data_IF_363002531127
#
_entry.id   IF_363002531127
#
_cell.length_a   1.000
_cell.length_b   1.000
_cell.length_c   1.000
_cell.angle_alpha   90.00
_cell.angle_beta   90.00
_cell.angle_gamma   90.00
#
_symmetry.space_group_name_H-M   'P 1'
#
loop_
_entity.id
_entity.type
_entity.pdbx_description
1 polymer ?
#
# COMPACT_ATOMS: atom_id res chain seq x y z
N UNK A 1 24.20 -28.70 1.72
CA UNK A 1 22.98 -28.63 1.97
C UNK A 1 23.84 -27.66 2.95
N UNK A 2 23.15 -25.92 2.59
CA UNK A 2 23.26 -25.01 3.60
C UNK A 2 22.25 -24.64 4.71
N UNK A 3 22.34 -25.25 5.77
CA UNK A 3 20.90 -24.98 6.77
C UNK A 3 20.93 -23.54 6.18
N UNK A 4 19.83 -23.32 6.24
CA UNK A 4 19.04 -21.94 5.82
C UNK A 4 18.78 -21.10 7.21
N UNK A 5 19.79 -19.95 7.65
CA UNK A 5 19.54 -19.89 9.23
C UNK A 5 18.07 -18.89 9.55
N UNK A 6 17.06 -20.08 10.19
CA UNK A 6 15.40 -19.34 10.47
C UNK A 6 15.49 -18.15 11.18
N UNK A 7 16.49 -17.99 12.17
CA UNK A 7 16.63 -17.21 13.65
C UNK A 7 16.49 -15.63 12.71
N UNK A 8 17.93 -15.38 11.73
CA UNK A 8 17.89 -14.56 11.09
C UNK A 8 16.68 -13.51 10.28
N UNK A 9 15.89 -14.33 10.30
CA UNK A 9 14.77 -13.99 8.75
C UNK A 9 13.27 -13.35 9.93
N UNK A 10 13.36 -14.25 10.67
CA UNK A 10 12.61 -13.74 12.01
C UNK A 10 12.47 -12.69 12.62
N UNK A 11 14.00 -12.53 13.07
CA UNK A 11 14.49 -11.44 13.38
C UNK A 11 14.25 -10.25 12.74
N UNK A 12 14.56 -10.07 11.16
CA UNK A 12 14.48 -9.01 10.31
C UNK A 12 12.69 -8.19 10.25
N UNK A 13 11.76 -9.87 10.21
CA UNK A 13 10.49 -9.11 10.39
C UNK A 13 10.39 -8.29 12.08
N UNK A 14 10.78 -9.05 12.77
CA UNK A 14 10.44 -8.42 14.29
C UNK A 14 11.22 -7.17 14.06
N UNK A 15 12.46 -6.75 13.58
CA UNK A 15 12.24 -5.34 13.53
C UNK A 15 11.75 -4.26 12.63
N UNK A 16 11.41 -4.73 11.52
CA UNK A 16 10.25 -3.94 10.32
C UNK A 16 9.38 -3.42 11.12
N UNK A 17 8.32 -4.74 11.90
CA UNK A 17 7.44 -4.28 12.39
C UNK A 17 7.43 -4.04 13.69
N UNK A 18 8.68 -3.99 14.28
CA UNK A 18 9.37 -2.79 15.47
C UNK A 18 9.16 -1.09 14.94
N UNK A 19 9.69 -1.02 13.33
CA UNK A 19 9.89 0.10 12.97
C UNK A 19 8.84 1.06 12.11
N UNK A 20 7.98 -0.15 11.46
CA UNK A 20 6.93 0.31 11.47
C UNK A 20 5.72 1.05 12.39
N UNK A 21 5.59 -0.21 13.38
CA UNK A 21 4.47 0.32 14.33
C UNK A 21 4.99 1.52 15.05
N UNK A 22 6.55 1.84 15.43
CA UNK A 22 7.22 3.38 15.85
C UNK A 22 6.92 4.59 14.94
N UNK A 23 6.84 3.91 13.56
CA UNK A 23 6.40 5.22 12.53
C UNK A 23 4.91 5.30 12.81
N UNK A 24 4.35 4.29 12.82
CA UNK A 24 2.63 4.23 13.35
C UNK A 24 2.30 5.21 14.06
N UNK A 25 2.89 4.96 15.37
CA UNK A 25 2.46 5.88 16.34
C UNK A 25 3.12 7.30 16.29
N UNK A 26 4.15 7.63 16.03
CA UNK A 26 4.90 8.91 15.51
C UNK A 26 3.26 9.74 15.00
N UNK A 27 3.01 8.87 14.12
CA UNK A 27 1.78 9.73 13.30
C UNK A 27 0.46 9.61 13.27
N UNK A 28 -0.21 10.35 14.18
CA UNK A 28 -1.59 10.36 14.28
C UNK A 28 -2.50 10.32 13.17
N UNK A 29 -2.11 10.66 12.13
CA UNK A 29 -2.97 10.94 11.04
C UNK A 29 -2.61 10.62 9.88
N UNK A 30 -3.24 10.81 8.53
CA UNK A 30 -2.73 10.35 7.91
C UNK A 30 -1.83 11.72 6.96
N UNK A 31 -2.32 13.35 7.75
CA UNK A 31 -1.38 14.31 6.74
C UNK A 31 -0.19 14.14 7.47
N UNK A 32 0.18 13.99 8.97
CA UNK A 32 0.79 13.67 9.89
C UNK A 32 2.20 12.92 9.12
N UNK A 33 1.89 11.78 8.04
CA UNK A 33 2.90 10.87 7.97
C UNK A 33 3.08 12.06 6.12
N UNK A 34 2.30 12.54 5.84
CA UNK A 34 2.74 13.06 4.23
C UNK A 34 3.58 14.17 4.37
N UNK A 35 3.11 15.35 5.74
CA UNK A 35 3.94 16.86 6.09
C UNK A 35 5.16 16.10 6.14
N UNK A 36 5.57 15.15 7.55
CA UNK A 36 6.98 14.44 7.71
C UNK A 36 7.77 14.22 6.30
N UNK A 37 7.00 13.44 5.61
CA UNK A 37 7.81 12.95 4.23
C UNK A 37 8.75 14.26 3.13
N UNK A 38 7.57 14.66 2.89
CA UNK A 38 7.80 15.82 2.36
C UNK A 38 8.23 17.04 2.88
N UNK A 39 8.63 16.91 3.77
CA UNK A 39 9.92 18.14 4.50
C UNK A 39 11.25 17.18 4.73
N UNK A 40 11.08 15.94 4.60
CA UNK A 40 12.22 15.53 4.53
C UNK A 40 12.88 15.63 2.56
N UNK A 41 12.20 15.60 1.72
CA UNK A 41 12.26 15.53 0.61
C UNK A 41 12.19 16.79 -0.63
N UNK A 42 11.80 17.55 0.15
CA UNK A 42 11.41 18.58 -0.83
C UNK A 42 12.58 20.36 -0.29
N UNK A 43 13.33 20.31 -1.13
CA UNK A 43 14.11 21.79 -0.92
C UNK A 43 13.04 22.68 -1.98
N UNK A 44 13.13 24.19 -1.48
CA UNK A 44 12.61 25.47 -1.47
C UNK A 44 12.08 25.41 -3.25
N UNK A 45 13.32 25.05 -4.27
CA UNK A 45 13.12 25.66 -5.17
C UNK A 45 11.92 24.25 -6.10
N UNK A 46 11.98 22.71 -5.25
CA UNK A 46 11.18 21.70 -6.00
C UNK A 46 9.40 22.04 -5.26
N UNK A 47 9.76 22.73 -3.87
CA UNK A 47 8.38 22.96 -3.64
C UNK A 47 7.61 24.07 -4.04
N UNK A 48 8.25 24.68 -5.22
CA UNK A 48 7.64 25.94 -5.62
C UNK A 48 6.83 24.94 -7.01
N UNK A 49 7.39 23.89 -7.63
CA UNK A 49 7.22 23.65 -8.97
C UNK A 49 6.17 22.60 -8.82
N UNK A 50 6.00 22.10 -7.55
CA UNK A 50 5.18 20.67 -7.09
C UNK A 50 4.39 21.15 -6.56
N UNK A 51 3.98 22.37 -6.25
CA UNK A 51 2.75 22.49 -5.33
C UNK A 51 1.52 22.88 -5.91
N UNK A 52 1.30 22.50 -6.81
CA UNK A 52 -0.19 21.99 -7.49
C UNK A 52 -0.97 20.62 -6.86
N UNK A 53 0.71 19.43 -7.22
CA UNK A 53 0.02 18.38 -6.99
C UNK A 53 0.02 18.08 -5.07
N UNK A 54 1.13 18.93 -4.30
CA UNK A 54 1.62 19.03 -2.94
C UNK A 54 -0.04 19.86 -2.81
N UNK A 55 -0.80 20.55 -2.97
CA UNK A 55 -2.24 21.00 -2.73
C UNK A 55 -2.93 20.20 -3.05
N UNK A 56 -3.19 19.36 -4.22
CA UNK A 56 -3.96 18.78 -4.62
C UNK A 56 -3.94 17.06 -3.39
N UNK A 57 -3.02 16.61 -3.00
CA UNK A 57 -2.50 15.38 -1.97
C UNK A 57 -3.39 16.10 -0.60
N UNK A 58 -3.04 17.67 -0.14
CA UNK A 58 -3.87 18.26 1.07
C UNK A 58 -5.08 17.98 1.32
N UNK A 59 -6.04 18.25 -0.19
CA UNK A 59 -7.68 18.19 -0.32
C UNK A 59 -7.86 16.70 -0.65
N UNK A 60 -6.91 16.02 -1.07
CA UNK A 60 -7.27 14.27 -0.82
C UNK A 60 -7.38 13.69 0.48
N UNK A 61 -6.06 14.02 1.09
CA UNK A 61 -6.18 13.57 2.48
C UNK A 61 -7.30 13.92 3.78
N UNK A 62 -7.37 15.50 3.39
CA UNK A 62 -8.83 15.94 3.72
C UNK A 62 -10.00 15.39 3.46
N UNK A 63 -10.56 14.55 2.44
CA UNK A 63 -11.48 14.10 1.73
C UNK A 63 -11.53 12.30 2.77
N UNK A 64 -10.38 12.20 2.08
CA UNK A 64 -10.49 10.15 2.67
C UNK A 64 -10.45 10.87 4.55
N UNK A 65 -10.23 11.26 5.19
CA UNK A 65 -10.25 11.78 6.81
C UNK A 65 -11.91 12.31 7.07
N UNK A 66 -11.76 13.01 6.47
CA UNK A 66 -13.31 13.47 6.88
C UNK A 66 -14.18 12.51 6.29
N UNK A 67 -14.44 11.37 5.45
CA UNK A 67 -15.03 10.41 4.89
C UNK A 67 -15.04 9.56 6.06
N UNK A 68 -13.80 9.50 6.62
CA UNK A 68 -13.73 8.27 7.73
C UNK A 68 -14.55 8.28 9.18
N UNK A 69 -14.14 9.74 9.58
CA UNK A 69 -15.04 10.71 10.55
C UNK A 69 -16.76 10.80 10.02
N UNK A 70 -17.29 10.85 8.94
CA UNK A 70 -18.83 10.88 8.92
C UNK A 70 -18.81 9.84 8.88
N UNK A 71 -18.31 8.72 8.31
CA UNK A 71 -18.91 7.25 8.22
C UNK A 71 -18.91 6.69 9.52
N UNK A 72 -17.74 6.68 10.63
CA UNK A 72 -17.58 6.35 11.78
C UNK A 72 -18.96 6.99 12.50
N UNK A 73 -19.02 8.51 12.68
CA UNK A 73 -20.19 9.19 13.31
C UNK A 73 -21.59 8.27 12.90
N UNK A 74 -21.82 8.12 11.46
CA UNK A 74 -22.85 7.03 11.02
C UNK A 74 -22.46 5.65 11.47
N UNK A 75 -22.25 5.06 11.89
CA UNK A 75 -21.27 3.37 12.28
C UNK A 75 -21.63 2.75 10.73
N UNK A 76 -21.17 3.52 9.73
CA UNK A 76 -20.70 2.29 8.35
C UNK A 76 -19.56 2.39 7.85
N UNK A 77 -18.41 2.91 8.77
CA UNK A 77 -16.89 2.97 8.37
C UNK A 77 -16.24 1.47 8.84
N UNK A 78 -15.98 1.04 8.08
CA UNK A 78 -15.26 -0.01 7.52
C UNK A 78 -14.19 -0.39 8.92
N UNK A 79 -14.19 -1.05 9.47
CA UNK A 79 -13.27 -1.56 10.18
C UNK A 79 -11.78 -1.26 9.89
N UNK A 80 -11.62 -2.27 8.61
CA UNK A 80 -10.39 -2.47 8.02
C UNK A 80 -10.31 -1.61 7.03
N UNK A 81 -10.89 -1.32 5.82
CA UNK A 81 -10.59 -0.31 4.75
C UNK A 81 -10.95 1.28 5.20
N UNK A 82 -10.10 2.25 5.76
CA UNK A 82 -10.85 3.15 6.11
C UNK A 82 -9.21 3.91 6.08
N UNK A 83 -9.08 5.78 6.77
CA UNK A 83 -7.99 6.15 6.75
C UNK A 83 -6.98 5.96 7.17
N UNK A 84 -7.19 5.13 8.58
CA UNK A 84 -6.24 4.12 9.12
C UNK A 84 -5.07 3.51 8.37
N UNK A 85 -5.95 2.76 7.64
CA UNK A 85 -5.65 1.65 6.48
C UNK A 85 -5.05 2.42 5.52
N UNK A 86 -4.93 3.55 4.95
CA UNK A 86 -4.23 4.37 3.80
C UNK A 86 -3.16 5.29 4.66
N UNK A 87 -3.08 5.11 5.98
CA UNK A 87 -1.82 5.63 6.34
C UNK A 87 -1.03 4.53 6.82
N UNK A 88 -1.42 3.32 6.92
CA UNK A 88 -0.47 2.49 7.18
C UNK A 88 0.03 2.35 6.04
N UNK A 89 -0.38 1.87 4.58
CA UNK A 89 -0.19 2.14 3.21
C UNK A 89 1.07 3.25 2.61
N UNK A 90 0.29 4.18 3.11
CA UNK A 90 2.05 5.28 3.29
C UNK A 90 2.84 5.00 3.82
N UNK A 91 2.53 4.31 5.23
CA UNK A 91 3.69 4.89 5.78
C UNK A 91 4.57 3.38 5.13
N UNK A 92 3.94 2.39 4.83
CA UNK A 92 4.83 1.04 4.16
C UNK A 92 5.59 1.40 2.41
N UNK A 93 4.98 2.28 1.87
CA UNK A 93 5.38 2.75 0.27
C UNK A 93 6.52 3.46 0.48
N UNK A 94 6.75 4.55 1.64
CA UNK A 94 7.55 5.26 2.07
C UNK A 94 8.77 4.29 2.69
N UNK A 95 8.66 3.42 3.41
CA UNK A 95 9.73 2.18 4.07
C UNK A 95 10.52 1.88 2.89
N UNK A 96 9.44 1.43 1.63
CA UNK A 96 9.65 0.87 0.31
C UNK A 96 10.82 1.69 -0.15
N UNK A 97 10.38 3.06 -0.74
CA UNK A 97 11.07 3.78 -1.18
C UNK A 97 12.20 4.21 -0.38
N UNK A 98 12.89 4.07 0.82
CA UNK A 98 13.86 4.50 1.32
C UNK A 98 14.71 3.69 0.81
N UNK A 99 14.65 2.30 0.49
CA UNK A 99 15.35 1.64 0.05
C UNK A 99 16.14 1.79 -1.14
N UNK A 100 15.56 2.67 -2.38
CA UNK A 100 15.95 3.45 -3.42
C UNK A 100 17.86 3.49 -3.64
N UNK A 101 18.16 4.10 -2.41
CA UNK A 101 19.55 4.60 -2.20
C UNK A 101 20.49 3.67 -1.99
N UNK A 102 19.73 2.51 -1.56
CA UNK A 102 20.71 0.89 -0.84
C UNK A 102 20.46 0.12 -2.63
N UNK A 103 19.76 0.20 -3.49
CA UNK A 103 20.01 -0.57 -4.68
C UNK A 103 20.58 -0.46 -5.56
N UNK A 104 21.18 -1.67 -6.15
CA UNK A 104 22.39 -1.83 -7.03
C UNK A 104 22.18 -1.01 -8.20
N UNK A 105 23.16 -0.56 -9.09
CA UNK A 105 23.07 0.30 -10.15
C UNK A 105 22.52 -0.44 -11.38
N UNK A 106 22.54 -2.00 -11.02
CA UNK A 106 21.94 -2.72 -12.26
C UNK A 106 20.69 -3.32 -12.12
N UNK A 107 19.76 -3.18 -10.88
CA UNK A 107 18.48 -3.93 -10.91
C UNK A 107 18.00 -3.19 -11.92
N UNK A 108 16.30 -4.09 -12.12
CA UNK A 108 15.28 -4.17 -12.65
C UNK A 108 14.45 -2.85 -12.74
N UNK A 109 15.04 -1.42 -11.75
CA UNK A 109 14.09 -0.79 -11.14
C UNK A 109 14.90 0.77 -11.68
N UNK A 110 13.70 1.29 -12.05
CA UNK A 110 14.36 2.45 -12.48
C UNK A 110 13.72 3.71 -11.64
N UNK A 111 14.46 4.68 -10.65
CA UNK A 111 14.01 5.07 -9.66
C UNK A 111 13.05 6.53 -10.04
N UNK A 112 11.98 6.58 -9.09
CA UNK A 112 10.93 7.41 -9.77
C UNK A 112 11.76 8.95 -9.53
N UNK A 113 11.60 9.68 -10.52
CA UNK A 113 11.58 11.34 -10.31
C UNK A 113 10.79 11.80 -8.70
N UNK A 114 10.31 12.81 -8.41
CA UNK A 114 9.75 13.37 -7.12
C UNK A 114 8.57 13.44 -7.28
N UNK A 115 8.18 14.14 -8.59
CA UNK A 115 6.58 13.86 -9.04
C UNK A 115 5.89 12.62 -9.44
N UNK A 116 6.66 11.83 -9.94
CA UNK A 116 6.14 10.46 -9.72
C UNK A 116 6.17 10.25 -8.33
N UNK A 117 7.08 10.12 -7.53
CA UNK A 117 6.44 9.79 -5.80
C UNK A 117 5.15 10.76 -5.26
N UNK A 118 5.19 11.26 -5.61
CA UNK A 118 3.96 12.17 -5.25
C UNK A 118 2.65 12.02 -5.99
N UNK A 119 2.66 11.48 -7.45
CA UNK A 119 1.28 10.91 -7.82
C UNK A 119 1.53 9.70 -7.25
N UNK A 120 2.14 8.69 -6.80
CA UNK A 120 2.38 7.54 -6.17
C UNK A 120 1.82 7.24 -4.60
N UNK A 121 1.96 8.46 -4.20
CA UNK A 121 1.38 9.54 -2.95
C UNK A 121 -0.01 9.37 -3.12
N UNK A 122 -0.75 10.13 -4.00
CA UNK A 122 -2.07 10.24 -4.17
C UNK A 122 -2.70 8.72 -4.73
N UNK A 123 -2.29 7.98 -4.93
CA UNK A 123 -2.59 6.41 -5.21
C UNK A 123 -2.74 5.84 -4.09
N UNK A 124 -1.52 6.08 -3.28
CA UNK A 124 -1.67 5.29 -1.71
C UNK A 124 -2.68 5.33 -0.76
N UNK A 125 -2.83 6.94 -0.62
CA UNK A 125 -3.73 7.68 0.05
C UNK A 125 -5.13 7.29 -0.71
N UNK A 126 -5.60 6.99 -1.63
CA UNK A 126 -6.17 7.19 -2.22
C UNK A 126 -7.40 5.98 -2.80
N UNK A 127 -6.44 4.74 -2.82
CA UNK A 127 -6.55 3.42 -2.70
C UNK A 127 -7.75 2.84 -2.63
N UNK A 128 -8.09 3.19 -1.43
CA UNK A 128 -9.42 2.61 -0.95
C UNK A 128 -10.96 3.70 -0.11
N UNK A 129 -10.08 4.48 -0.96
CA UNK A 129 -11.20 6.04 -0.94
C UNK A 129 -12.47 5.91 -1.04
N UNK A 130 -13.58 5.87 0.07
CA UNK A 130 -15.14 5.39 -0.09
C UNK A 130 -15.37 4.13 -0.27
N UNK A 131 -14.12 3.03 0.23
CA UNK A 131 -14.40 1.41 0.53
C UNK A 131 -15.77 0.99 0.72
N UNK A 132 -16.25 0.35 0.52
CA UNK A 132 -17.56 0.04 1.05
C UNK A 132 -17.32 -0.51 2.31
N UNK A 133 -16.58 -1.58 2.80
CA UNK A 133 -16.13 -2.80 3.22
C UNK A 133 -16.89 -4.44 2.00
N UNK A 134 -16.07 -5.36 2.65
CA UNK A 134 -16.35 -6.64 2.23
C UNK A 134 -15.15 -6.98 0.96
N UNK A 135 -15.63 -7.34 0.23
CA UNK A 135 -15.43 -7.65 -1.00
C UNK A 135 -15.68 -7.59 -2.71
N UNK A 136 -15.14 -7.46 -3.64
CA UNK A 136 -15.53 -7.11 -4.91
C UNK A 136 -16.64 -8.26 -5.11
N UNK A 137 -17.31 -7.59 -5.90
CA UNK A 137 -18.59 -8.54 -6.91
C UNK A 137 -18.26 -8.76 -8.27
N UNK A 138 -17.83 -8.02 -8.84
CA UNK A 138 -17.06 -7.89 -10.00
C UNK A 138 -15.23 -7.26 -9.58
N UNK A 139 -14.64 -8.04 -11.32
CA UNK A 139 -12.85 -7.30 -11.31
C UNK A 139 -12.89 -6.04 -11.10
N UNK A 140 -12.31 -5.64 -10.00
CA UNK A 140 -11.74 -3.88 -9.61
C UNK A 140 -13.04 -3.12 -9.21
N UNK A 141 -14.13 -3.60 -8.67
CA UNK A 141 -15.44 -2.81 -8.61
C UNK A 141 -15.07 -1.65 -7.58
N UNK A 142 -14.49 -2.17 -6.74
CA UNK A 142 -14.08 -1.18 -5.72
C UNK A 142 -12.65 -0.31 -5.85
N UNK A 143 -11.83 -0.58 -6.17
CA UNK A 143 -11.06 0.20 -7.15
C UNK A 143 -11.38 0.98 -8.21
N UNK A 144 -12.12 0.76 -9.00
CA UNK A 144 -12.38 1.82 -9.74
C UNK A 144 -14.10 2.87 -9.21
N UNK A 145 -14.39 2.78 -7.85
CA UNK A 145 -14.84 3.39 -7.26
C UNK A 145 -14.15 4.58 -6.33
N UNK A 146 -12.54 3.97 -6.09
CA UNK A 146 -11.90 4.36 -5.38
C UNK A 146 -10.95 5.84 -6.41
N UNK A 147 -10.72 4.98 -7.68
CA UNK A 147 -9.79 5.83 -8.65
C UNK A 147 -10.86 6.98 -9.59
N UNK A 148 -11.73 6.67 -9.47
CA UNK A 148 -12.65 7.74 -9.56
C UNK A 148 -12.91 8.77 -8.85
N UNK A 149 -12.98 8.11 -7.68
CA UNK A 149 -13.11 9.15 -6.55
C UNK A 149 -12.03 10.35 -6.60
N UNK A 150 -10.63 9.61 -6.85
CA UNK A 150 -9.05 10.45 -6.62
C UNK A 150 -9.33 11.35 -7.93
N UNK A 151 -9.82 10.76 -9.04
CA UNK A 151 -9.90 11.52 -10.40
C UNK A 151 -10.42 12.83 -10.44
N UNK A 152 -11.55 13.04 -9.40
CA UNK A 152 -12.77 13.56 -9.47
C UNK A 152 -11.65 14.84 -9.06
N UNK A 153 -11.14 14.68 -7.47
CA UNK A 153 -9.99 15.61 -6.70
C UNK A 153 -9.25 16.06 -7.89
N UNK A 154 -8.19 15.47 -8.17
CA UNK A 154 -7.14 15.81 -8.87
C UNK A 154 -7.59 16.64 -10.45
N UNK A 155 -8.85 16.09 -10.50
CA UNK A 155 -9.09 17.33 -11.79
C UNK A 155 -9.92 18.59 -11.34
N UNK A 156 -10.31 18.83 -10.63
CA UNK A 156 -10.65 19.76 -9.58
C UNK A 156 -9.73 20.21 -9.22
N UNK A 157 -8.53 19.85 -8.70
CA UNK A 157 -7.39 20.53 -8.65
C UNK A 157 -6.35 20.98 -9.41
N UNK A 158 -6.91 20.86 -11.16
CA UNK A 158 -6.39 20.92 -12.28
C UNK A 158 -4.91 20.45 -12.58
N UNK A 159 -4.47 19.16 -12.03
CA UNK A 159 -3.61 18.52 -12.34
C UNK A 159 -3.81 17.79 -13.48
N UNK A 160 -2.47 17.34 -14.28
CA UNK A 160 -2.76 17.45 -15.52
C UNK A 160 -3.57 15.89 -16.17
N UNK A 161 -4.08 15.55 -17.43
CA UNK A 161 -4.96 14.52 -17.93
C UNK A 161 -4.31 12.97 -17.80
N UNK A 162 -2.92 13.44 -18.14
CA UNK A 162 -1.87 12.35 -18.15
C UNK A 162 -1.62 11.68 -16.71
N UNK A 163 -1.51 12.67 -15.89
CA UNK A 163 -0.98 11.89 -14.42
C UNK A 163 -1.82 11.78 -13.80
N UNK A 164 -3.24 12.35 -13.81
CA UNK A 164 -4.54 11.76 -13.53
C UNK A 164 -4.84 10.24 -14.16
N UNK A 165 -4.62 9.96 -15.03
CA UNK A 165 -4.81 9.02 -15.62
C UNK A 165 -3.72 8.05 -15.04
N UNK A 166 -2.72 8.32 -14.88
CA UNK A 166 -1.34 7.15 -13.93
C UNK A 166 -1.68 6.84 -13.02
N UNK A 167 -2.29 8.09 -12.23
CA UNK A 167 -2.43 7.77 -10.84
C UNK A 167 -3.61 6.21 -10.40
N UNK A 168 -4.66 6.63 -11.26
CA UNK A 168 -5.99 5.89 -11.74
C UNK A 168 -5.69 4.41 -12.08
N UNK A 169 -4.54 4.69 -13.02
CA UNK A 169 -3.69 3.13 -13.44
C UNK A 169 -2.93 2.54 -12.31
N UNK A 170 -2.97 3.24 -10.96
CA UNK A 170 -2.09 2.44 -10.10
C UNK A 170 -3.17 1.92 -9.29
N UNK A 171 -4.04 2.84 -9.33
CA UNK A 171 -5.15 2.05 -8.22
C UNK A 171 -6.07 0.69 -8.71
N UNK A 172 -6.41 1.05 -9.57
CA UNK A 172 -6.64 -0.09 -10.47
C UNK A 172 -6.19 -1.67 -10.60
N UNK A 173 -4.44 -1.41 -9.80
CA UNK A 173 -3.45 -2.54 -10.13
C UNK A 173 -3.97 -3.27 -8.83
N UNK A 174 -4.54 -2.26 -7.46
CA UNK A 174 -4.60 -2.79 -6.33
C UNK A 174 -6.25 -3.73 -5.84
N UNK A 175 -6.66 -4.38 -6.75
CA UNK A 175 -7.60 -5.37 -6.88
C UNK A 175 -6.60 -6.84 -6.67
N UNK A 176 -6.93 -7.34 -5.60
CA UNK A 176 -6.21 -8.30 -4.83
C UNK A 176 -6.00 -9.57 -5.89
N UNK A 177 -6.97 -10.25 -6.12
CA UNK A 177 -7.24 -11.21 -6.83
C UNK A 177 -6.16 -11.09 -8.74
N UNK A 178 -6.34 -10.01 -9.04
CA UNK A 178 -5.43 -9.83 -10.17
C UNK A 178 -3.74 -9.61 -9.65
N UNK A 179 -3.64 -9.46 -8.51
CA UNK A 179 -2.18 -8.93 -7.82
C UNK A 179 -1.09 -10.06 -8.07
N UNK A 180 -1.34 -10.98 -8.32
CA UNK A 180 -0.66 -12.43 -8.91
C UNK A 180 0.07 -12.01 -9.55
N UNK A 181 -1.06 -11.59 -11.01
CA UNK A 181 -0.89 -12.09 -12.21
C UNK A 181 0.40 -10.99 -12.98
N UNK A 182 -0.38 -9.59 -12.34
CA UNK A 182 0.79 -8.54 -11.99
C UNK A 182 2.22 -8.30 -11.77
N UNK A 183 2.24 -9.13 -11.03
CA UNK A 183 3.38 -9.63 -10.31
C UNK A 183 4.55 -10.71 -11.25
N UNK A 184 3.69 -11.45 -11.64
CA UNK A 184 4.44 -12.31 -12.45
C UNK A 184 5.07 -11.45 -14.21
N UNK A 185 4.16 -10.57 -14.55
CA UNK A 185 4.13 -9.73 -15.57
C UNK A 185 5.24 -9.11 -15.65
N UNK A 186 5.59 -8.20 -14.30
CA UNK A 186 6.42 -7.89 -13.96
C UNK A 186 7.67 -7.81 -14.10
N UNK A 187 7.66 -9.47 -13.25
CA UNK A 187 8.90 -10.24 -13.70
C UNK A 187 9.55 -10.51 -14.54
N UNK A 188 8.45 -10.72 -16.05
CA UNK A 188 8.70 -11.00 -17.36
C UNK A 188 9.31 -10.30 -18.31
N UNK A 189 9.09 -8.82 -17.41
CA UNK A 189 9.54 -7.50 -18.11
C UNK A 189 11.09 -7.23 -17.69
N UNK A 190 11.11 -7.61 -16.36
CA UNK A 190 12.75 -7.28 -15.61
C UNK A 190 12.74 -5.67 -16.30
N UNK A 191 14.34 -5.52 -16.44
CA UNK A 191 14.58 -4.49 -16.78
C UNK A 191 13.85 -3.46 -17.89
N UNK A 192 13.23 -3.52 -18.39
CA UNK A 192 11.89 -3.80 -19.68
C UNK A 192 10.74 -2.88 -19.04
N UNK A 193 10.47 -3.22 -17.39
CA UNK A 193 9.33 -3.06 -16.87
C UNK A 193 9.18 -1.54 -16.79
N UNK A 194 7.74 -1.05 -17.83
CA UNK A 194 7.75 0.83 -17.33
C UNK A 194 8.00 1.05 -16.08
N UNK A 195 7.61 2.63 -15.83
CA UNK A 195 7.34 3.30 -14.73
C UNK A 195 6.00 3.25 -14.37
N UNK A 196 5.05 3.31 -14.74
CA UNK A 196 3.70 2.96 -14.78
C UNK A 196 4.16 1.38 -13.78
N UNK A 197 4.05 0.39 -14.23
CA UNK A 197 3.96 -1.11 -14.28
C UNK A 197 5.32 -1.03 -12.74
N UNK A 198 6.40 -0.38 -12.98
CA UNK A 198 6.84 -0.51 -11.65
C UNK A 198 5.88 0.64 -9.97
N UNK A 199 5.09 1.43 -10.41
CA UNK A 199 4.88 2.14 -9.58
C UNK A 199 3.57 1.39 -8.93
N UNK A 200 2.70 0.55 -10.12
CA UNK A 200 1.31 -0.57 -9.89
C UNK A 200 1.77 -1.27 -8.36
N UNK A 201 3.49 -2.11 -8.92
CA UNK A 201 3.80 -3.74 -8.27
C UNK A 201 4.22 -3.03 -7.01
N UNK A 202 5.09 -1.61 -6.81
CA UNK A 202 5.51 -1.11 -5.44
C UNK A 202 4.25 -0.90 -4.26
N UNK A 203 3.34 -0.26 -5.04
CA UNK A 203 1.85 0.19 -4.55
C UNK A 203 1.31 -1.00 -3.95
N UNK A 204 0.85 -1.81 -4.54
CA UNK A 204 0.54 -3.63 -4.18
C UNK A 204 1.43 -3.91 -3.51
N UNK A 205 2.85 -4.15 -3.15
CA UNK A 205 3.10 -4.14 -2.19
C UNK A 205 2.91 -3.63 -0.83
N UNK A 206 2.90 -2.06 -0.81
CA UNK A 206 2.74 -1.40 0.15
C UNK A 206 1.69 -2.00 0.79
N UNK A 207 0.56 -2.18 0.11
CA UNK A 207 -1.24 -2.06 0.36
C UNK A 207 -0.93 -3.42 1.39
N UNK A 208 -0.53 -4.37 1.22
CA UNK A 208 -0.10 -5.64 1.79
C UNK A 208 0.24 -6.08 3.01
N UNK A 209 2.00 -4.91 2.97
CA UNK A 209 2.87 -4.71 3.82
C UNK A 209 2.23 -4.71 5.52
N UNK A 210 1.87 -4.07 5.75
CA UNK A 210 1.50 -4.00 7.15
C UNK A 210 0.97 -5.65 7.68
N UNK A 211 -0.32 -6.18 6.98
CA UNK A 211 -0.59 -6.87 6.66
C UNK A 211 0.29 -9.00 6.74
N UNK A 212 1.48 -7.99 6.61
CA UNK A 212 2.37 -9.67 6.37
C UNK A 212 3.15 -9.61 7.62
N UNK A 213 3.18 -8.60 8.51
CA UNK A 213 3.90 -7.94 9.95
C UNK A 213 3.56 -9.57 10.68
N UNK A 214 4.36 -9.84 11.77
CA UNK A 214 3.88 -11.04 12.50
C UNK A 214 2.77 -10.81 13.39
N UNK A 215 3.04 -9.76 14.17
CA UNK A 215 1.85 -9.36 15.21
C UNK A 215 0.91 -8.75 14.82
N UNK A 216 0.98 -7.76 14.21
CA UNK A 216 0.30 -6.44 13.66
C UNK A 216 -1.02 -7.04 12.43
N UNK A 217 -0.18 -7.44 11.79
CA UNK A 217 -0.89 -8.13 10.67
C UNK A 217 -2.30 -9.13 11.07
N UNK A 218 -2.20 -10.04 12.35
CA UNK A 218 -3.22 -10.39 12.79
C UNK A 218 -3.84 -9.76 13.93
N UNK A 219 -3.67 -8.61 13.64
CA UNK A 219 -5.07 -7.62 14.54
C UNK A 219 -5.47 -7.04 12.98
N UNK A 220 -4.64 -6.56 12.54
CA UNK A 220 -5.61 -6.12 10.84
C UNK A 220 -6.69 -7.69 10.27
N UNK A 221 -6.19 -9.10 10.65
CA UNK A 221 -7.22 -10.32 10.38
C UNK A 221 -8.08 -9.68 11.02
N UNK A 222 -8.44 -9.23 12.34
CA UNK A 222 -9.09 -9.07 13.19
C UNK A 222 -10.31 -8.01 12.77
N UNK A 223 -9.52 -6.72 12.19
CA UNK A 223 -10.50 -5.56 11.91
C UNK A 223 -10.73 -5.98 10.49
N UNK A 224 -10.52 -6.77 9.41
CA UNK A 224 -11.41 -7.76 8.59
C UNK A 224 -12.07 -8.57 8.95
N UNK A 225 -12.35 -9.56 9.69
CA UNK A 225 -13.25 -9.99 9.78
C UNK A 225 -14.66 -9.55 10.52
N UNK A 226 -13.77 -8.45 11.52
CA UNK A 226 -15.20 -7.69 11.69
C UNK A 226 -15.96 -7.19 10.57
N UNK A 227 -15.20 -6.63 9.83
CA UNK A 227 -15.72 -5.90 8.49
C UNK A 227 -16.46 -6.77 7.55
N UNK A 228 -16.02 -8.08 7.61
CA UNK A 228 -16.90 -9.35 6.80
C UNK A 228 -18.48 -9.49 7.48
N UNK A 229 -17.79 -9.60 8.82
CA UNK A 229 -19.18 -10.01 9.76
C UNK A 229 -19.96 -8.40 9.71
N UNK A 230 -19.58 -7.17 9.49
CA UNK A 230 -20.39 -6.10 9.04
C UNK A 230 -21.24 -5.85 8.27
N UNK A 231 -20.37 -6.52 6.79
CA UNK A 231 -20.92 -6.55 5.27
C UNK A 231 -21.49 -7.60 4.95
N UNK A 232 -22.06 -8.87 6.17
CA UNK A 232 -22.30 -10.11 6.03
C UNK A 232 -21.60 -11.26 4.94
N UNK A 233 -19.84 -10.95 4.44
CA UNK A 233 -19.23 -11.22 3.45
C UNK A 233 -19.22 -12.85 4.08
N UNK A 234 -19.11 -14.00 3.43
CA UNK A 234 -18.59 -15.19 4.16
C UNK A 234 -17.41 -15.01 4.44
N UNK A 235 -17.53 -16.62 5.31
CA UNK A 235 -15.89 -16.86 5.91
C UNK A 235 -15.28 -15.67 6.34
N UNK A 236 -15.71 -14.68 7.50
CA UNK A 236 -15.16 -14.02 8.36
C UNK A 236 -14.23 -14.84 9.30
N UNK A 237 -14.41 -15.72 9.87
CA UNK A 237 -14.14 -16.46 10.72
C UNK A 237 -12.70 -17.15 10.00
N UNK A 238 -12.68 -17.57 9.00
CA UNK A 238 -11.72 -17.93 8.57
C UNK A 238 -10.10 -17.45 8.44
N UNK A 239 -10.88 -15.92 8.74
CA UNK A 239 -9.40 -14.86 8.90
C UNK A 239 -8.48 -14.92 10.22
N UNK A 240 -9.37 -15.26 10.79
CA UNK A 240 -8.87 -15.63 12.22
C UNK A 240 -8.42 -16.90 12.85
N UNK A 241 -8.32 -17.58 11.78
CA UNK A 241 -7.70 -19.13 12.21
C UNK A 241 -5.96 -18.81 11.17
N UNK A 242 -5.27 -19.86 12.21
CA UNK A 242 -3.62 -20.09 11.54
C UNK A 242 -3.82 -20.46 9.56
N UNK A 243 -4.83 -21.45 9.39
CA UNK A 243 -4.90 -21.84 8.17
C UNK A 243 -4.94 -20.89 6.90
N UNK A 244 -5.93 -20.17 7.81
CA UNK A 244 -6.69 -18.98 6.80
C UNK A 244 -5.55 -17.65 7.01
N UNK A 245 -4.53 -17.64 7.59
CA UNK A 245 -3.49 -16.70 7.73
C UNK A 245 -2.77 -17.23 6.53
N UNK A 246 -2.12 -18.28 6.62
CA UNK A 246 -1.21 -19.39 5.34
C UNK A 246 -1.67 -19.03 3.88
N UNK A 247 -3.17 -19.13 3.93
CA UNK A 247 -3.42 -19.37 2.69
C UNK A 247 -3.63 -17.85 2.30
N UNK A 248 -3.78 -16.96 2.68
CA UNK A 248 -3.60 -14.93 3.01
C UNK A 248 -1.98 -15.30 2.04
N UNK A 249 -0.93 -15.67 3.25
CA UNK A 249 0.33 -15.33 3.03
C UNK A 249 0.84 -16.28 1.59
N UNK A 250 0.38 -17.26 0.94
CA UNK A 250 0.61 -17.70 -0.40
C UNK A 250 -0.39 -17.14 -1.46
N UNK A 251 -0.98 -16.72 -0.81
CA UNK A 251 -1.32 -15.10 -2.13
C UNK A 251 -0.25 -14.13 -2.55
N UNK A 252 -0.36 -13.27 -1.34
CA UNK A 252 0.51 -12.72 -1.44
C UNK A 252 1.94 -12.63 -1.93
N UNK A 253 2.21 -11.27 -2.71
CA UNK A 253 3.75 -11.18 -3.52
C UNK A 253 4.55 -9.83 -3.18
N UNK A 254 5.92 -10.28 -2.90
CA UNK A 254 6.73 -9.13 -3.27
C UNK A 254 8.05 -9.58 -4.87
N UNK A 255 8.29 -8.51 -4.94
CA UNK A 255 9.11 -8.90 -6.30
C UNK A 255 10.06 -7.52 -6.60
N UNK A 256 9.47 -6.66 -6.22
CA UNK A 256 10.67 -5.34 -5.85
C UNK A 256 11.95 -5.93 -5.72
N UNK A 257 12.97 -4.80 -6.00
CA UNK A 257 14.00 -4.61 -5.12
C UNK A 257 14.57 -4.36 -4.18
N UNK A 258 13.29 -3.68 -3.65
CA UNK A 258 13.02 -2.82 -2.41
C UNK A 258 12.54 -3.65 -1.67
N UNK A 259 11.30 -4.53 -1.80
CA UNK A 259 10.90 -5.43 -1.31
C UNK A 259 11.88 -6.72 -0.39
N UNK A 260 12.84 -6.68 -1.96
CA UNK A 260 13.53 -7.93 -1.81
C UNK A 260 14.60 -7.53 -0.51
N UNK A 261 15.54 -6.16 -0.85
CA UNK A 261 16.17 -5.44 0.48
C UNK A 261 16.01 -5.20 1.74
N UNK A 262 14.15 -5.20 2.04
CA UNK A 262 13.86 -5.60 3.25
C UNK A 262 13.55 -7.23 3.53
N UNK A 263 14.41 -7.83 2.95
CA UNK A 263 13.64 -9.43 2.83
C UNK A 263 12.19 -9.72 2.73
N UNK A 264 11.55 -9.19 2.42
CA UNK A 264 9.78 -9.71 2.21
C UNK A 264 9.24 -10.60 1.51
N UNK A 265 10.44 -10.66 0.49
CA UNK A 265 9.94 -12.10 -0.47
C UNK A 265 10.85 -13.49 0.05
N UNK A 266 11.59 -13.32 1.14
CA UNK A 266 12.10 -14.39 1.56
C UNK A 266 11.50 -15.04 2.92
N UNK A 267 10.41 -14.06 3.68
CA UNK A 267 9.44 -14.20 4.64
C UNK A 267 8.66 -14.87 4.19
N UNK A 268 7.48 -14.52 3.02
CA UNK A 268 6.46 -15.38 2.93
C UNK A 268 6.67 -16.78 2.62
N UNK A 269 8.09 -16.85 2.32
CA UNK A 269 8.60 -17.95 1.45
C UNK A 269 8.68 -19.35 2.71
N UNK A 270 9.21 -18.82 3.43
CA UNK A 270 9.38 -19.33 4.89
C UNK A 270 7.96 -20.01 5.94
N UNK A 271 7.40 -18.81 6.06
CA UNK A 271 5.90 -18.79 6.71
C UNK A 271 5.33 -19.95 6.25
N UNK A 272 5.29 -20.51 4.67
CA UNK A 272 4.51 -21.32 4.34
C UNK A 272 5.45 -22.93 4.28
N UNK A 273 6.72 -22.64 4.61
CA UNK A 273 7.63 -23.84 4.81
C UNK A 273 7.28 -24.21 6.38
N UNK A 274 6.67 -24.03 7.19
CA UNK A 274 6.89 -24.07 8.87
C UNK A 274 5.44 -23.86 9.10
N UNK A 275 4.25 -23.40 8.31
CA UNK A 275 2.95 -23.98 8.69
C UNK A 275 2.99 -25.68 7.98
#
# INVERSE_FOLDING_TARGET
MTKINTSSNGELLGALEIRFLALKSRYPMLKHVFSDWLSNQVDATRASKEADLVQAIAVLIESVEEDSVNRKASQTLPPYHNAEHAKEVLIALHILLEEDSRLAPNTTWDPFTHREKLLLTCAAIGHDFLHPGGINREVKEFEERSANAVETILTQCHIATHEVSWVKEIILATDFDQVKSLHKHYKNHGKKASKLLQAQIILTEADVFASVLPGYGRQLSRKLAEEFQMTKTPRAEDLLTEEGRLRFLEKVCFSTPHASQLGLNNIISNIIKLG
#
